data_IF_662573784505
#
_entry.id   IF_662573784505
#
_cell.length_a   1.000
_cell.length_b   1.000
_cell.length_c   1.000
_cell.angle_alpha   90.00
_cell.angle_beta   90.00
_cell.angle_gamma   90.00
#
_symmetry.space_group_name_H-M   'P 1'
#
loop_
_entity.id
_entity.type
_entity.pdbx_description
1 polymer ?
#
# COMPACT_ATOMS: atom_id res chain seq x y z
N UNK A 1 21.66 11.47 -27.99
CA UNK A 1 20.10 11.54 -27.26
C UNK A 1 19.92 9.80 -27.16
N UNK A 2 20.53 9.00 -26.30
CA UNK A 2 20.25 7.78 -26.20
C UNK A 2 18.57 7.06 -26.18
N UNK A 3 18.11 6.94 -27.04
CA UNK A 3 16.66 6.00 -27.08
C UNK A 3 17.03 4.62 -27.49
N UNK A 4 17.55 4.35 -26.10
CA UNK A 4 17.18 2.80 -25.72
C UNK A 4 16.59 2.49 -26.10
N UNK A 5 16.02 1.68 -26.61
CA UNK A 5 14.55 0.68 -26.58
C UNK A 5 14.75 -0.54 -25.33
N UNK A 6 14.54 -0.42 -24.13
CA UNK A 6 14.79 -1.24 -23.10
C UNK A 6 13.81 -2.55 -23.37
N UNK A 7 13.96 -3.51 -23.76
CA UNK A 7 13.26 -4.32 -24.11
C UNK A 7 13.02 -5.18 -22.85
N UNK A 8 11.78 -5.21 -22.02
CA UNK A 8 11.36 -5.78 -20.81
C UNK A 8 10.84 -6.89 -21.42
N UNK A 9 11.22 -7.93 -20.99
CA UNK A 9 10.34 -9.00 -20.89
C UNK A 9 9.11 -9.05 -20.71
N UNK A 10 7.55 -9.85 -21.43
CA UNK A 10 6.14 -9.69 -20.55
C UNK A 10 6.17 -9.78 -19.29
N UNK A 11 6.78 -11.05 -18.15
CA UNK A 11 6.35 -11.10 -17.10
C UNK A 11 7.05 -10.32 -16.26
N UNK A 12 7.98 -9.48 -16.51
CA UNK A 12 8.57 -8.60 -15.47
C UNK A 12 8.10 -7.46 -15.77
N UNK A 13 7.35 -7.51 -16.43
CA UNK A 13 6.85 -5.95 -17.59
C UNK A 13 6.37 -4.50 -15.93
N UNK A 14 4.85 -5.57 -15.77
CA UNK A 14 4.51 -5.06 -14.24
C UNK A 14 4.88 -4.45 -13.08
N UNK A 15 6.09 -5.36 -13.13
CA UNK A 15 6.87 -5.05 -11.67
C UNK A 15 8.03 -3.95 -12.46
N UNK A 16 8.41 -4.18 -13.42
CA UNK A 16 9.65 -2.58 -14.26
C UNK A 16 8.83 -1.97 -14.17
N UNK A 17 7.84 -1.58 -14.16
CA UNK A 17 6.60 -0.41 -14.49
C UNK A 17 6.83 0.47 -13.36
N UNK A 18 6.04 -0.97 -12.58
CA UNK A 18 5.71 -0.50 -10.83
C UNK A 18 7.00 0.40 -10.06
N UNK A 19 8.25 -0.27 -10.31
CA UNK A 19 9.55 0.13 -10.06
C UNK A 19 9.98 1.51 -10.63
N UNK A 20 9.52 1.27 -12.00
CA UNK A 20 10.23 2.60 -12.34
C UNK A 20 9.12 3.70 -11.97
N UNK A 21 8.04 3.79 -11.87
CA UNK A 21 7.30 4.68 -11.36
C UNK A 21 7.29 4.92 -9.80
N UNK A 22 8.11 4.07 -8.95
CA UNK A 22 8.68 4.36 -7.52
C UNK A 22 9.67 5.24 -7.74
N UNK A 23 10.87 4.97 -8.48
CA UNK A 23 11.66 5.57 -9.00
C UNK A 23 11.28 7.24 -9.38
N UNK A 24 10.68 7.34 -10.31
CA UNK A 24 10.18 8.58 -11.01
C UNK A 24 9.44 9.59 -9.52
N UNK A 25 8.83 8.80 -8.75
CA UNK A 25 8.09 9.89 -7.99
C UNK A 25 9.04 10.24 -6.88
N UNK A 26 9.82 9.27 -6.35
CA UNK A 26 11.33 9.69 -5.40
C UNK A 26 12.12 10.61 -6.30
N UNK A 27 12.14 10.34 -7.18
CA UNK A 27 13.40 11.75 -7.95
C UNK A 27 12.42 12.88 -8.00
N UNK A 28 11.35 13.28 -8.41
CA UNK A 28 10.21 14.53 -8.47
C UNK A 28 10.30 14.58 -6.84
N UNK A 29 10.26 13.91 -6.06
CA UNK A 29 10.03 14.53 -4.58
C UNK A 29 11.60 14.94 -4.27
N UNK A 30 12.71 14.57 -4.28
CA UNK A 30 14.43 14.76 -4.35
C UNK A 30 14.25 15.97 -4.94
N UNK A 31 14.16 16.55 -6.12
CA UNK A 31 13.67 17.31 -6.67
C UNK A 31 13.52 18.61 -6.40
N UNK A 32 11.67 18.64 -5.63
CA UNK A 32 11.22 19.55 -4.79
C UNK A 32 11.91 20.09 -3.19
N UNK A 33 12.30 18.91 -2.65
CA UNK A 33 12.87 18.99 -1.36
C UNK A 33 14.27 19.67 -1.81
N UNK A 34 15.27 19.37 -2.32
CA UNK A 34 16.38 20.27 -2.52
C UNK A 34 16.20 21.07 -3.01
N UNK A 35 15.51 21.29 -4.11
CA UNK A 35 15.82 22.75 -5.29
C UNK A 35 14.59 23.51 -4.93
N UNK A 36 13.40 23.58 -4.88
CA UNK A 36 11.89 24.14 -4.40
C UNK A 36 11.47 24.71 -3.35
N UNK A 37 10.94 23.31 -2.07
CA UNK A 37 11.05 23.98 -0.98
C UNK A 37 12.01 24.74 -0.03
N UNK A 38 13.27 24.22 -0.42
CA UNK A 38 14.72 25.00 0.14
C UNK A 38 14.70 26.76 -0.26
N UNK A 39 14.52 26.59 -1.78
CA UNK A 39 14.65 28.04 -2.40
C UNK A 39 13.50 28.96 -2.14
N UNK A 40 12.33 28.50 -2.34
CA UNK A 40 10.99 29.01 -1.80
C UNK A 40 10.99 29.74 -0.67
N UNK A 41 11.99 29.63 0.24
CA UNK A 41 12.35 30.39 1.33
C UNK A 41 12.96 31.82 1.24
N UNK A 42 14.12 31.80 0.62
CA UNK A 42 15.20 32.67 -0.01
C UNK A 42 14.47 33.14 -1.00
N UNK A 43 13.92 34.61 -1.29
CA UNK A 43 13.62 35.13 -2.67
C UNK A 43 14.50 35.63 -3.31
N UNK A 44 15.66 35.30 -2.81
CA UNK A 44 16.83 36.08 -4.08
C UNK A 44 17.32 34.59 -5.11
N UNK A 45 16.85 33.60 -5.02
CA UNK A 45 16.88 32.37 -5.39
C UNK A 45 15.79 32.07 -6.85
N UNK A 46 16.38 32.49 -7.83
CA UNK A 46 16.10 31.98 -9.19
C UNK A 46 15.47 30.70 -9.60
N UNK A 47 13.91 29.97 -8.95
CA UNK A 47 13.57 29.17 -9.28
C UNK A 47 13.69 28.19 -10.47
N UNK A 48 13.72 29.14 -11.36
CA UNK A 48 13.89 28.72 -12.85
C UNK A 48 14.42 28.29 -13.44
N UNK A 49 15.84 28.97 -12.62
CA UNK A 49 17.47 27.87 -13.42
C UNK A 49 17.23 26.34 -13.56
N UNK A 50 17.62 25.99 -14.72
CA UNK A 50 17.62 24.64 -14.82
C UNK A 50 18.53 24.34 -14.41
N UNK A 51 18.90 22.83 -13.36
CA UNK A 51 19.81 22.47 -12.83
C UNK A 51 20.94 21.65 -13.39
N UNK A 52 22.20 22.11 -13.88
CA UNK A 52 22.96 21.63 -14.00
C UNK A 52 23.39 20.19 -14.07
N UNK A 53 23.40 19.95 -12.77
CA UNK A 53 23.47 18.25 -12.53
C UNK A 53 22.75 17.38 -13.10
N UNK A 54 21.13 17.85 -13.67
CA UNK A 54 20.39 16.76 -14.89
C UNK A 54 19.96 17.42 -15.94
N UNK A 55 21.23 17.18 -16.57
CA UNK A 55 21.23 17.70 -18.68
C UNK A 55 19.87 17.32 -19.18
N UNK A 56 19.68 15.98 -18.67
CA UNK A 56 18.41 15.76 -19.27
C UNK A 56 17.21 16.39 -19.09
N UNK A 57 16.95 16.86 -18.39
CA UNK A 57 15.85 18.01 -17.79
C UNK A 57 16.13 19.18 -18.45
N UNK A 58 14.87 19.61 -19.37
CA UNK A 58 14.59 20.48 -20.39
C UNK A 58 14.07 21.82 -19.27
N UNK A 59 14.27 22.13 -19.64
CA UNK A 59 14.32 24.03 -18.97
C UNK A 59 12.77 24.19 -18.99
N UNK A 60 11.86 24.05 -20.03
CA UNK A 60 10.17 23.46 -20.23
C UNK A 60 9.84 22.57 -19.41
N UNK A 61 10.03 21.43 -19.17
CA UNK A 61 9.76 20.64 -18.35
C UNK A 61 10.46 20.80 -16.95
N UNK A 62 11.13 21.50 -16.21
CA UNK A 62 11.52 22.37 -15.20
C UNK A 62 10.41 23.51 -14.98
N UNK A 63 10.08 24.25 -15.55
CA UNK A 63 9.09 25.24 -14.97
C UNK A 63 7.58 24.86 -15.14
N UNK A 64 7.31 23.60 -15.39
CA UNK A 64 6.23 22.86 -15.07
C UNK A 64 6.10 22.10 -14.25
N UNK A 65 7.12 21.35 -13.69
CA UNK A 65 7.67 20.90 -12.21
C UNK A 65 7.25 21.96 -11.46
N UNK A 66 7.75 23.19 -11.73
CA UNK A 66 7.84 24.36 -10.27
C UNK A 66 6.46 25.08 -10.48
N UNK A 67 5.95 25.07 -11.84
CA UNK A 67 4.64 25.95 -11.37
C UNK A 67 3.50 24.88 -10.92
N UNK A 68 3.20 23.86 -10.90
CA UNK A 68 2.60 22.49 -10.65
C UNK A 68 3.12 22.29 -9.21
N UNK A 69 4.33 22.36 -8.27
CA UNK A 69 4.61 21.95 -7.33
C UNK A 69 4.42 23.69 -6.20
N UNK A 70 4.11 24.41 -6.77
CA UNK A 70 4.14 25.93 -5.98
C UNK A 70 2.67 26.25 -5.59
N UNK A 71 2.07 25.52 -6.69
CA UNK A 71 0.57 25.68 -6.49
C UNK A 71 -0.14 25.41 -5.04
N UNK A 72 -1.01 26.38 -4.40
CA UNK A 72 -1.77 25.86 -3.12
C UNK A 72 -2.19 24.70 -3.11
N UNK A 73 -3.24 24.39 -4.20
CA UNK A 73 -4.10 23.00 -4.43
C UNK A 73 -3.08 21.92 -4.21
N UNK A 74 -1.72 21.80 -4.44
CA UNK A 74 -0.26 21.12 -4.07
C UNK A 74 -0.29 21.22 -2.69
N UNK A 75 -0.24 22.39 -2.31
CA UNK A 75 0.22 22.04 -1.00
C UNK A 75 -0.55 21.69 -0.04
N UNK A 76 -1.76 21.99 0.05
CA UNK A 76 -3.08 21.64 0.99
C UNK A 76 -2.82 20.31 0.97
N UNK A 77 -3.31 19.35 -0.36
CA UNK A 77 -3.05 18.22 -0.57
C UNK A 77 -1.86 17.52 0.30
N UNK A 78 -0.40 18.09 0.07
CA UNK A 78 0.12 17.67 0.71
C UNK A 78 0.40 17.74 2.31
N UNK A 79 -0.52 18.65 2.98
CA UNK A 79 -0.34 18.84 4.50
C UNK A 79 -1.27 17.90 4.81
N UNK A 80 -2.79 17.91 4.15
CA UNK A 80 -3.57 17.11 4.37
C UNK A 80 -2.96 15.41 4.55
N UNK A 81 -1.99 15.52 3.75
CA UNK A 81 -1.36 13.93 4.10
C UNK A 81 -0.02 14.07 5.12
N UNK A 82 0.41 14.53 5.20
CA UNK A 82 1.10 14.78 6.49
C UNK A 82 0.47 14.85 8.30
N UNK A 83 -0.67 15.56 7.90
CA UNK A 83 -1.90 15.43 9.15
C UNK A 83 -2.29 14.07 8.93
N UNK A 84 -2.78 13.61 8.52
CA UNK A 84 -3.01 12.08 8.73
C UNK A 84 -2.31 11.09 8.77
N UNK A 85 -0.71 11.40 8.59
CA UNK A 85 0.39 10.44 9.08
C UNK A 85 0.25 10.85 10.45
N UNK A 86 0.17 12.37 11.16
CA UNK A 86 0.76 12.09 12.65
C UNK A 86 -0.65 11.53 13.35
N UNK A 87 -1.64 10.99 12.73
CA UNK A 87 -2.82 10.83 13.44
C UNK A 87 -2.70 9.05 14.02
N UNK A 88 -1.43 8.71 12.64
CA UNK A 88 -0.84 7.26 13.22
C UNK A 88 -0.16 6.95 14.35
N UNK A 89 -0.89 6.54 15.14
CA UNK A 89 -0.35 6.75 16.65
C UNK A 89 0.47 5.00 17.02
N UNK A 90 -0.17 4.21 16.19
CA UNK A 90 0.49 2.76 16.69
C UNK A 90 0.41 1.99 15.36
N UNK A 91 1.96 2.54 15.18
CA UNK A 91 2.43 2.57 13.83
C UNK A 91 2.42 0.42 13.88
N UNK A 92 1.91 -0.32 12.53
CA UNK A 92 2.95 -1.40 12.86
C UNK A 92 3.86 -1.97 12.32
N UNK A 93 5.00 -3.31 12.08
CA UNK A 93 6.36 -3.62 12.11
C UNK A 93 6.12 -4.76 11.33
N UNK A 94 4.78 -4.91 10.76
CA UNK A 94 4.46 -5.77 9.72
C UNK A 94 5.46 -4.75 7.98
N UNK A 95 6.46 -5.95 7.91
CA UNK A 95 7.35 -5.09 6.67
C UNK A 95 6.11 -5.71 5.96
N UNK A 96 6.78 -6.27 4.52
CA UNK A 96 6.40 -6.72 3.48
C UNK A 96 5.63 -7.69 3.24
N UNK A 97 5.80 -8.55 4.49
CA UNK A 97 4.34 -9.77 4.57
C UNK A 97 3.29 -8.97 4.81
N UNK A 98 2.91 -7.81 5.32
CA UNK A 98 1.62 -7.61 6.13
C UNK A 98 1.23 -8.30 6.80
N UNK A 99 -0.49 -8.51 7.31
CA UNK A 99 -0.98 -8.87 8.36
C UNK A 99 -1.54 -10.55 7.38
N UNK A 100 -1.54 -10.87 6.23
CA UNK A 100 -2.05 -11.70 5.65
C UNK A 100 -0.40 -12.65 5.87
N UNK A 101 0.93 -11.63 5.60
CA UNK A 101 2.28 -13.50 5.88
C UNK A 101 2.54 -13.76 7.49
N UNK A 102 1.97 -12.17 8.72
CA UNK A 102 1.68 -12.72 9.64
C UNK A 102 0.63 -13.79 10.53
N UNK A 103 -0.45 -13.73 9.56
CA UNK A 103 -1.47 -15.15 10.35
C UNK A 103 -0.70 -16.17 9.45
N UNK A 104 0.23 -16.36 8.12
CA UNK A 104 0.44 -18.01 8.10
C UNK A 104 1.47 -18.21 8.85
N UNK A 105 2.81 -16.74 9.45
CA UNK A 105 3.46 -17.60 10.25
C UNK A 105 2.85 -17.68 11.65
N UNK A 106 2.02 -17.48 11.95
CA UNK A 106 1.11 -17.42 13.58
C UNK A 106 0.61 -19.21 13.43
N UNK A 107 0.33 -19.38 11.92
CA UNK A 107 -0.54 -20.72 11.63
C UNK A 107 0.63 -21.91 11.06
N UNK A 108 1.78 -21.54 11.16
CA UNK A 108 3.10 -22.45 10.74
C UNK A 108 3.22 -22.86 12.84
N UNK A 109 3.74 -21.70 13.61
CA UNK A 109 4.00 -21.81 14.61
C UNK A 109 3.14 -22.43 15.62
N UNK A 110 2.07 -22.24 15.37
CA UNK A 110 0.66 -22.48 16.70
C UNK A 110 -0.24 -24.28 16.02
N UNK A 111 -0.06 -23.96 14.83
CA UNK A 111 -1.09 -24.75 14.14
C UNK A 111 -2.66 -24.44 14.21
N UNK A 112 -2.76 -23.50 14.59
CA UNK A 112 -3.94 -22.57 14.74
C UNK A 112 -4.65 -22.43 13.30
N UNK A 113 -5.68 -22.15 12.88
CA UNK A 113 -6.71 -22.50 11.92
C UNK A 113 -6.48 -20.88 11.97
N UNK A 114 -6.58 -20.17 10.61
CA UNK A 114 -6.35 -18.59 10.22
C UNK A 114 -8.03 -17.59 10.68
N UNK A 115 -9.04 -18.81 11.29
CA UNK A 115 -10.69 -18.29 12.38
C UNK A 115 -10.11 -18.33 13.55
N UNK A 116 -9.36 -18.94 13.90
CA UNK A 116 -8.97 -19.24 15.68
C UNK A 116 -8.16 -17.63 15.96
N UNK A 117 -7.44 -16.35 15.02
CA UNK A 117 -6.79 -15.77 15.19
C UNK A 117 -7.36 -14.41 15.71
N UNK A 118 -7.76 -13.95 16.97
CA UNK A 118 -7.88 -13.06 17.68
C UNK A 118 -7.24 -11.65 17.21
N UNK A 119 -8.36 -10.83 16.35
CA UNK A 119 -8.10 -9.48 16.39
C UNK A 119 -6.89 -9.04 16.75
N UNK A 120 -7.26 -9.00 18.48
CA UNK A 120 -6.50 -8.44 19.12
C UNK A 120 -5.05 -8.83 19.57
N UNK A 121 -4.84 -10.35 19.39
CA UNK A 121 -3.82 -11.28 18.86
C UNK A 121 -2.97 -10.40 17.91
N UNK A 122 -3.24 -10.53 16.71
CA UNK A 122 -2.84 -9.75 15.64
C UNK A 122 -2.14 -8.70 15.61
N UNK A 123 -3.07 -7.69 16.31
CA UNK A 123 -2.85 -6.08 16.59
C UNK A 123 -1.59 -6.09 17.61
N UNK A 124 -1.49 -7.00 18.44
CA UNK A 124 -0.35 -7.50 19.43
C UNK A 124 0.71 -7.95 18.92
N UNK A 125 1.11 -9.09 18.36
CA UNK A 125 1.67 -9.50 17.30
C UNK A 125 2.48 -8.11 16.10
N UNK A 126 1.49 -7.70 15.28
CA UNK A 126 1.79 -6.70 14.47
C UNK A 126 2.78 -5.51 14.64
N UNK A 127 3.03 -5.57 16.30
CA UNK A 127 3.44 -4.10 16.96
C UNK A 127 4.38 -4.55 18.16
N UNK A 128 4.73 -5.92 17.74
CA UNK A 128 6.21 -6.38 18.74
C UNK A 128 7.26 -5.93 18.11
N UNK A 129 8.26 -5.67 19.22
CA UNK A 129 9.39 -5.05 18.44
C UNK A 129 10.65 -6.14 18.30
N UNK A 130 11.47 -5.98 17.44
CA UNK A 130 12.38 -7.31 17.29
C UNK A 130 12.76 -7.62 18.27
N UNK A 131 13.45 -6.87 19.54
CA UNK A 131 13.96 -7.50 20.35
C UNK A 131 12.97 -7.91 21.63
N UNK A 132 11.93 -7.90 21.20
CA UNK A 132 10.66 -8.52 22.74
C UNK A 132 10.33 -7.08 22.45
N UNK A 133 9.21 -7.26 22.99
CA UNK A 133 8.01 -5.80 24.02
C UNK A 133 7.09 -5.14 22.80
N UNK A 134 7.13 -3.75 23.62
CA UNK A 134 6.41 -3.11 22.75
C UNK A 134 6.74 -1.46 22.91
N UNK A 135 6.82 -0.70 22.20
CA UNK A 135 6.65 0.88 22.55
C UNK A 135 5.91 1.22 23.88
N UNK A 136 6.17 2.17 24.32
CA UNK A 136 5.75 2.87 25.67
C UNK A 136 3.86 3.38 24.98
N UNK A 137 4.04 4.02 24.44
CA UNK A 137 1.89 3.87 23.67
C UNK A 137 1.17 2.59 23.33
N UNK A 138 1.98 1.61 22.83
CA UNK A 138 1.22 0.48 22.78
C UNK A 138 1.32 -0.48 23.86
N UNK A 139 2.57 -0.54 24.99
CA UNK A 139 2.17 -0.96 26.23
C UNK A 139 1.11 -0.90 26.96
N UNK A 140 0.72 0.20 26.72
CA UNK A 140 -0.12 1.59 27.61
C UNK A 140 -1.48 0.48 27.05
N UNK A 141 -1.45 0.21 26.18
CA UNK A 141 -2.77 -0.51 25.25
C UNK A 141 -2.93 -1.83 25.63
N UNK A 142 -1.59 -2.74 25.38
CA UNK A 142 -1.29 -4.18 26.08
C UNK A 142 -1.70 -4.35 27.71
N UNK A 143 -1.27 -3.57 28.22
CA UNK A 143 -1.36 -3.65 29.58
C UNK A 143 -2.80 -3.47 30.32
N UNK A 144 -3.73 -2.43 29.58
CA UNK A 144 -4.96 -2.12 29.47
C UNK A 144 -6.05 -3.26 28.81
N UNK A 145 -5.70 -4.01 27.58
CA UNK A 145 -5.96 -5.48 27.34
C UNK A 145 -6.43 -6.70 28.10
N UNK A 146 -5.22 -6.59 28.84
CA UNK A 146 -4.43 -7.73 30.01
C UNK A 146 -4.95 -7.55 30.75
N UNK A 147 -5.23 -6.13 31.99
CA UNK A 147 -6.07 -6.24 32.93
C UNK A 147 -7.61 -6.43 32.80
N UNK A 148 -8.17 -6.76 32.11
CA UNK A 148 -9.45 -7.49 31.89
C UNK A 148 -10.73 -6.72 32.32
N UNK A 149 -10.20 -5.41 32.57
CA UNK A 149 -11.42 -3.99 33.43
C UNK A 149 -12.24 -3.83 31.98
N UNK A 150 -12.65 -4.99 30.92
CA UNK A 150 -13.84 -4.54 30.29
C UNK A 150 -15.05 -5.41 30.40
N UNK A 151 -16.14 -4.39 30.30
CA UNK A 151 -17.53 -4.99 30.82
C UNK A 151 -18.08 -6.32 29.63
N UNK A 152 -19.43 -6.07 29.98
CA UNK A 152 -20.04 -7.51 29.06
C UNK A 152 -19.64 -7.73 27.35
N UNK A 153 -18.64 -8.01 26.52
CA UNK A 153 -18.03 -7.39 25.56
C UNK A 153 -19.18 -8.47 24.57
N UNK A 154 -20.01 -7.62 23.81
CA UNK A 154 -20.89 -8.29 22.72
C UNK A 154 -20.16 -8.66 21.61
N UNK A 155 -20.10 -9.49 21.19
CA UNK A 155 -19.68 -9.83 19.50
C UNK A 155 -20.16 -8.81 18.90
N UNK A 156 -19.08 -8.07 18.11
CA UNK A 156 -19.59 -7.62 16.76
C UNK A 156 -18.43 -6.03 16.91
N UNK A 157 -18.47 -4.80 17.04
CA UNK A 157 -17.91 -3.52 16.47
C UNK A 157 -17.10 -3.03 17.60
N UNK A 158 -17.56 -3.58 18.82
CA UNK A 158 -16.82 -3.26 20.24
C UNK A 158 -16.55 -4.31 20.66
N UNK A 159 -15.32 -4.46 20.78
CA UNK A 159 -14.53 -5.52 20.92
C UNK A 159 -13.61 -5.20 22.35
N UNK A 160 -12.89 -5.55 22.76
CA UNK A 160 -11.76 -5.68 23.64
C UNK A 160 -10.53 -4.81 23.35
N UNK A 161 -10.01 -4.58 21.89
CA UNK A 161 -9.44 -4.34 21.58
C UNK A 161 -9.97 -2.64 21.12
N UNK A 162 -11.02 -2.64 20.70
CA UNK A 162 -11.69 -0.73 20.79
C UNK A 162 -11.83 -0.50 21.74
N UNK A 163 -12.16 -1.38 22.78
CA UNK A 163 -12.71 -0.58 24.53
C UNK A 163 -11.25 0.01 24.59
N UNK A 164 -10.29 -1.22 24.59
CA UNK A 164 -8.68 -0.82 25.16
C UNK A 164 -8.22 1.08 24.52
N UNK A 165 -8.01 0.49 22.90
CA UNK A 165 -8.17 2.10 22.34
C UNK A 165 -8.75 2.99 22.70
N UNK A 166 -9.78 2.58 23.12
CA UNK A 166 -10.59 4.22 23.27
C UNK A 166 -11.09 4.88 22.49
N UNK A 167 -11.43 4.09 21.33
CA UNK A 167 -11.63 5.20 19.71
C UNK A 167 -12.75 4.28 19.16
N UNK A 168 -14.04 5.10 19.14
CA UNK A 168 -15.07 4.54 18.28
C UNK A 168 -14.89 3.94 17.00
N UNK A 169 -15.57 2.14 16.99
CA UNK A 169 -14.84 1.80 15.74
C UNK A 169 -15.41 2.97 14.29
N UNK A 170 -14.81 3.20 13.65
CA UNK A 170 -15.09 4.03 12.01
C UNK A 170 -15.42 2.64 11.37
N UNK A 171 -16.90 2.56 10.99
CA UNK A 171 -17.57 1.64 10.00
C UNK A 171 -16.71 2.06 9.03
N UNK A 172 -15.76 1.20 8.76
CA UNK A 172 -14.69 1.10 7.76
C UNK A 172 -14.07 -0.44 7.20
N UNK A 173 -13.48 -0.49 6.40
CA UNK A 173 -12.84 -1.83 5.54
C UNK A 173 -12.04 -2.19 7.45
N UNK A 174 -11.97 -3.28 7.33
CA UNK A 174 -11.24 -3.97 8.53
C UNK A 174 -10.00 -3.68 8.53
N UNK A 175 -8.98 -3.45 9.39
CA UNK A 175 -7.44 -3.00 10.11
C UNK A 175 -7.43 -4.21 9.59
N UNK A 176 -6.50 -4.28 8.63
CA UNK A 176 -5.67 -5.53 8.29
C UNK A 176 -6.49 -6.71 7.57
N UNK A 177 -7.11 -6.42 6.93
CA UNK A 177 -7.55 -7.17 5.28
C UNK A 177 -7.54 -6.14 4.21
N UNK A 178 -8.03 -6.61 2.89
CA UNK A 178 -7.50 -6.45 2.23
C UNK A 178 -8.95 -5.30 1.79
N UNK A 179 -8.55 -4.32 0.54
CA UNK A 179 -9.09 -3.06 0.47
C UNK A 179 -10.63 -2.84 0.51
N UNK A 180 -11.27 -4.59 0.22
CA UNK A 180 -12.47 -4.49 -0.35
C UNK A 180 -13.45 -5.26 1.08
N UNK A 181 -12.78 -5.65 2.13
CA UNK A 181 -13.55 -6.28 3.19
C UNK A 181 -14.31 -5.70 4.35
N UNK A 182 -15.14 -5.29 4.08
CA UNK A 182 -16.09 -4.90 5.22
C UNK A 182 -16.18 -5.59 6.62
N UNK A 183 -16.31 -5.02 7.98
CA UNK A 183 -16.39 -5.49 8.87
C UNK A 183 -17.85 -6.77 8.78
N UNK A 184 -18.62 -6.10 8.63
CA UNK A 184 -20.02 -6.82 8.08
C UNK A 184 -19.87 -8.17 7.31
N UNK A 185 -18.59 -8.27 6.64
CA UNK A 185 -18.37 -9.44 5.72
C UNK A 185 -17.34 -10.08 6.64
N UNK A 186 -16.27 -9.75 7.15
CA UNK A 186 -15.44 -10.65 8.35
C UNK A 186 -15.75 -11.19 9.31
N UNK A 187 -16.53 -10.36 10.58
CA UNK A 187 -17.11 -10.59 12.01
C UNK A 187 -18.76 -10.86 12.13
N UNK A 188 -19.37 -11.43 11.21
CA UNK A 188 -20.37 -11.44 11.13
C UNK A 188 -20.56 -12.78 10.51
N UNK A 189 -20.40 -13.51 9.72
CA UNK A 189 -20.93 -14.14 9.16
C UNK A 189 -20.70 -15.46 9.75
N UNK A 190 -21.68 -16.31 10.01
CA UNK A 190 -21.36 -17.59 9.99
C UNK A 190 -20.45 -18.25 9.98
N UNK A 191 -19.69 -19.42 10.59
CA UNK A 191 -18.64 -20.03 9.89
C UNK A 191 -18.72 -20.64 8.85
N UNK A 192 -20.46 -21.35 8.50
CA UNK A 192 -20.41 -21.93 6.72
C UNK A 192 -20.20 -21.08 6.13
N UNK A 193 -20.78 -19.92 5.87
CA UNK A 193 -20.73 -18.76 5.24
C UNK A 193 -19.38 -18.29 4.86
N UNK A 194 -18.23 -18.15 5.66
CA UNK A 194 -17.16 -17.75 5.54
C UNK A 194 -16.33 -18.85 4.82
N UNK A 195 -16.15 -20.05 5.13
CA UNK A 195 -16.38 -20.87 4.49
C UNK A 195 -16.69 -21.10 3.08
N UNK A 196 -17.22 -20.87 2.88
CA UNK A 196 -18.50 -20.72 1.34
C UNK A 196 -17.66 -19.55 0.38
N UNK A 197 -17.18 -18.66 1.07
CA UNK A 197 -16.54 -17.82 0.51
C UNK A 197 -15.24 -18.08 0.75
N UNK A 198 -14.47 -18.73 1.02
CA UNK A 198 -12.91 -18.82 0.76
C UNK A 198 -13.13 -20.15 -0.35
N UNK A 199 -14.14 -20.95 -0.51
CA UNK A 199 -14.28 -21.81 -1.11
C UNK A 199 -14.22 -20.85 -2.85
N UNK A 200 -15.52 -19.95 -2.98
CA UNK A 200 -15.18 -19.12 -3.58
C UNK A 200 -13.84 -18.23 -4.69
N UNK A 201 -13.37 -17.75 -3.24
CA UNK A 201 -12.63 -16.91 -3.67
C UNK A 201 -11.34 -18.11 -4.15
N UNK A 202 -11.04 -18.88 -3.70
CA UNK A 202 -10.23 -20.50 -4.51
C UNK A 202 -10.36 -20.36 -5.72
N UNK A 203 -11.92 -20.92 -5.90
CA UNK A 203 -12.40 -21.28 -7.57
C UNK A 203 -12.24 -20.33 -8.06
N UNK A 204 -11.89 -18.72 -7.91
CA UNK A 204 -11.85 -17.31 -8.57
C UNK A 204 -10.69 -17.65 -8.77
N UNK A 205 -9.72 -17.67 -8.14
CA UNK A 205 -8.56 -17.34 -7.92
C UNK A 205 -7.55 -18.87 -9.03
N UNK A 206 -8.52 -19.74 -9.08
CA UNK A 206 -8.24 -20.49 -10.17
C UNK A 206 -8.30 -20.36 -11.50
N UNK A 207 -9.44 -20.07 -11.56
CA UNK A 207 -10.23 -19.45 -13.17
C UNK A 207 -9.23 -18.10 -13.36
N UNK A 208 -8.76 -17.31 -12.48
CA UNK A 208 -7.74 -16.20 -13.19
C UNK A 208 -6.02 -16.95 -13.56
N UNK A 209 -5.66 -17.67 -12.08
CA UNK A 209 -4.69 -18.37 -13.03
C UNK A 209 -4.68 -19.48 -14.12
N UNK A 210 -5.88 -19.66 -14.49
CA UNK A 210 -6.03 -20.34 -15.73
C UNK A 210 -6.11 -19.69 -16.78
N UNK A 211 -6.75 -18.45 -16.68
CA UNK A 211 -7.06 -17.24 -17.39
C UNK A 211 -5.22 -16.84 -18.19
N UNK A 212 -4.35 -16.54 -16.93
CA UNK A 212 -3.27 -16.29 -16.77
C UNK A 212 -2.07 -17.01 -17.93
N UNK A 213 -2.41 -18.50 -17.72
CA UNK A 213 -1.80 -19.46 -18.49
C UNK A 213 -2.49 -19.86 -20.13
N UNK A 214 -4.00 -19.02 -20.30
CA UNK A 214 -4.24 -18.79 -21.57
C UNK A 214 -3.74 -17.86 -22.45
N UNK A 215 -3.74 -17.08 -21.44
CA UNK A 215 -3.34 -15.70 -22.09
C UNK A 215 -2.06 -16.22 -22.47
N UNK A 216 -1.02 -16.75 -21.58
CA UNK A 216 0.25 -17.28 -21.46
C UNK A 216 0.56 -18.51 -23.08
N UNK A 217 -0.13 -19.25 -23.19
CA UNK A 217 -0.16 -19.83 -24.20
C UNK A 217 0.04 -19.53 -25.82
N UNK A 218 -0.79 -18.38 -26.13
CA UNK A 218 -1.15 -17.56 -27.25
C UNK A 218 -0.23 -16.41 -27.59
N UNK A 219 0.80 -17.27 -27.48
CA UNK A 219 2.47 -16.43 -28.14
C UNK A 219 3.55 -17.32 -28.78
N UNK A 220 3.02 -18.77 -28.79
CA UNK A 220 3.86 -19.29 -29.61
C UNK A 220 2.79 -19.98 -30.80
N UNK A 221 3.02 -19.70 -32.26
CA UNK A 221 2.70 -20.22 -33.09
C UNK A 221 2.01 -18.90 -34.80
N UNK A 222 2.40 -18.59 -34.95
CA UNK A 222 2.94 -18.19 -36.45
C UNK A 222 1.54 -16.91 -37.13
N UNK A 223 1.94 -16.21 -38.30
CA UNK A 223 1.56 -15.71 -39.47
C UNK A 223 1.53 -14.58 -39.34
N UNK A 224 2.37 -13.54 -40.55
CA UNK A 224 2.16 -12.43 -40.83
C UNK A 224 1.04 -11.64 -41.10
N UNK A 225 1.16 -10.32 -40.47
CA UNK A 225 -0.12 -9.71 -41.43
C UNK A 225 0.75 -8.36 -41.40
N UNK A 226 1.32 -8.26 -42.61
CA UNK A 226 1.99 -6.93 -43.62
C UNK A 226 1.12 -5.70 -43.46
N UNK A 227 1.54 -4.67 -42.75
CA UNK A 227 0.47 -3.45 -43.06
C UNK A 227 1.41 -2.90 -44.13
N UNK A 228 0.87 -2.87 -45.77
CA UNK A 228 1.42 -1.81 -46.69
C UNK A 228 1.11 -0.61 -46.64
N UNK A 229 1.69 0.69 -46.17
CA UNK A 229 1.26 1.90 -46.14
C UNK A 229 1.93 2.29 -47.25
N UNK A 230 0.80 2.71 -48.42
CA UNK A 230 1.09 3.37 -49.70
C UNK A 230 0.75 5.41 -49.23
N UNK A 231 1.49 5.96 -50.46
CA UNK A 231 1.47 7.07 -50.03
C UNK A 231 0.27 7.80 -50.68
N UNK A 232 -0.21 8.79 -49.94
CA UNK A 232 -1.15 9.75 -50.58
C UNK A 232 0.10 11.00 -51.10
N UNK A 233 -0.54 10.86 -52.41
CA UNK A 233 -0.69 12.48 -52.80
C UNK A 233 -1.79 13.00 -52.25
#
# INVERSE_FOLDING_TARGET
>A
MFQEKFVVEPKSRKHSLKLIGKKWRNFKHYLYVKFIKKKSKDPKLNLLKPLKDYPFLKKEDWKIIVSHRVTKKWEDKSMKAKNVRVHHKYNHRLSRKGYVGLINDIMQETGKMKEENDKTMLWKKARELKIGGYESNVKMIFDRINSGSFGEITCGTHDVLTEALGTEEQCGNVRGMDKFITPQQYCYLPKNVKHFLEIENKRVDKRINKLEDDLGTDCFFSGKMSVVYGPHL
#
